data_IF_931033371096
#
_entry.id   IF_931033371096
#
_cell.length_a   1.000
_cell.length_b   1.000
_cell.length_c   1.000
_cell.angle_alpha   90.00
_cell.angle_beta   90.00
_cell.angle_gamma   90.00
#
_symmetry.space_group_name_H-M   'P 1'
#
loop_
_entity.id
_entity.type
_entity.pdbx_description
1 polymer ?
#
# COMPACT_ATOMS: atom_id res chain seq x y z
N UNK A 1 13.16 19.74 17.66
CA UNK A 1 13.38 20.08 16.00
C UNK A 1 12.21 18.52 15.85
N UNK A 2 11.96 18.93 15.06
CA UNK A 2 10.45 17.91 14.57
C UNK A 2 10.89 17.02 13.33
N UNK A 3 10.04 15.52 14.26
CA UNK A 3 10.34 14.54 13.26
C UNK A 3 9.00 13.85 12.69
N UNK A 4 9.08 12.91 11.85
CA UNK A 4 7.52 12.58 11.49
C UNK A 4 7.61 11.19 12.46
N UNK A 5 5.79 11.40 13.31
CA UNK A 5 5.72 10.79 13.70
C UNK A 5 4.20 9.84 13.03
N UNK A 6 3.83 8.60 12.74
CA UNK A 6 3.31 7.59 12.44
C UNK A 6 1.97 6.75 13.36
N UNK A 7 1.13 6.57 13.02
CA UNK A 7 0.07 5.52 13.23
C UNK A 7 -0.40 4.44 12.36
N UNK A 8 -0.15 2.97 12.31
CA UNK A 8 -0.82 2.41 11.57
C UNK A 8 -2.10 1.76 12.09
N UNK A 9 -3.42 2.27 11.66
CA UNK A 9 -4.59 2.05 12.28
C UNK A 9 -5.37 1.23 11.89
N UNK A 10 -5.35 0.87 10.16
CA UNK A 10 -6.17 -0.04 9.73
C UNK A 10 -5.10 -0.17 8.31
N UNK A 11 -4.86 -1.62 8.11
CA UNK A 11 -4.07 -2.09 6.56
C UNK A 11 -4.94 -3.59 6.00
N UNK A 12 -4.42 -3.34 4.98
CA UNK A 12 -4.98 -4.42 4.20
C UNK A 12 -6.58 -4.20 3.65
N UNK A 13 -7.17 -5.44 2.52
CA UNK A 13 -8.17 -5.65 1.90
C UNK A 13 -9.24 -5.19 2.99
N UNK A 14 -8.86 -5.42 4.50
CA UNK A 14 -10.71 -4.87 5.12
C UNK A 14 -10.48 -3.25 5.69
N UNK A 15 -9.93 -2.55 5.29
CA UNK A 15 -9.57 -1.04 5.22
C UNK A 15 -8.40 -0.88 5.48
N UNK A 16 -7.71 0.65 4.71
CA UNK A 16 -6.20 1.41 5.04
C UNK A 16 -7.05 2.58 5.83
N UNK A 17 -6.19 2.46 6.74
CA UNK A 17 -5.96 4.26 7.29
C UNK A 17 -4.82 4.13 8.23
N UNK A 18 -3.64 5.46 7.94
CA UNK A 18 -2.60 5.60 8.92
C UNK A 18 -2.43 7.35 8.77
N UNK A 19 -2.17 7.47 9.77
CA UNK A 19 -1.84 8.69 10.43
C UNK A 19 -0.60 9.49 10.22
N UNK A 20 -0.33 10.38 9.49
CA UNK A 20 0.93 10.26 9.76
C UNK A 20 1.15 12.13 10.09
N UNK A 21 2.10 12.47 11.02
CA UNK A 21 2.37 13.93 12.06
C UNK A 21 4.00 14.43 11.72
N UNK A 22 3.29 15.71 11.58
CA UNK A 22 4.74 16.55 11.72
C UNK A 22 4.28 17.83 12.04
N UNK A 23 5.01 18.24 13.75
CA UNK A 23 5.05 19.26 14.14
C UNK A 23 3.58 19.47 15.01
N UNK A 24 3.01 20.41 14.43
CA UNK A 24 0.80 20.83 15.05
C UNK A 24 0.70 20.30 13.54
N UNK A 25 0.73 19.83 12.43
CA UNK A 25 0.50 19.29 11.29
C UNK A 25 0.19 17.62 10.93
N UNK A 26 -1.47 17.45 11.01
CA UNK A 26 -1.94 16.68 11.24
C UNK A 26 -2.78 15.79 9.72
N UNK A 27 -2.02 14.98 9.39
CA UNK A 27 -2.68 13.74 8.43
C UNK A 27 -3.19 13.12 8.40
N UNK A 28 -3.72 12.34 7.50
CA UNK A 28 -4.78 10.80 7.66
C UNK A 28 -4.77 10.55 5.93
N UNK A 29 -4.30 9.17 6.14
CA UNK A 29 -4.07 8.77 4.85
C UNK A 29 -5.23 7.64 4.53
N UNK A 30 -6.42 7.87 3.86
CA UNK A 30 -7.12 6.77 3.41
C UNK A 30 -8.17 6.63 5.02
N UNK A 31 -9.44 6.43 4.26
CA UNK A 31 -10.84 6.52 5.00
C UNK A 31 -11.34 4.84 4.97
N UNK A 32 -10.65 4.04 4.65
CA UNK A 32 -11.50 2.95 4.16
C UNK A 32 -12.34 1.88 5.29
N UNK A 33 -12.36 2.69 6.41
CA UNK A 33 -13.50 2.08 7.45
C UNK A 33 -14.81 2.47 7.69
N UNK A 34 -16.16 2.21 8.10
CA UNK A 34 -17.25 2.82 8.77
C UNK A 34 -16.60 4.09 9.67
N UNK A 35 -17.37 5.17 9.92
CA UNK A 35 -17.27 6.66 10.13
C UNK A 35 -16.94 6.21 12.04
N UNK A 36 -17.75 5.60 12.56
CA UNK A 36 -17.28 5.10 13.78
C UNK A 36 -16.16 4.40 14.14
N UNK A 37 -15.26 3.89 13.20
CA UNK A 37 -13.87 3.10 13.33
C UNK A 37 -12.78 4.55 12.84
N UNK A 38 -13.31 5.93 12.01
CA UNK A 38 -12.50 6.93 11.47
C UNK A 38 -12.57 7.39 12.73
N UNK A 39 -13.75 8.23 13.04
CA UNK A 39 -14.16 9.13 13.75
C UNK A 39 -12.77 9.91 14.54
N UNK A 40 -12.42 9.05 15.41
CA UNK A 40 -11.46 9.43 16.51
C UNK A 40 -9.92 9.18 16.03
N UNK A 41 -9.31 9.45 14.71
CA UNK A 41 -8.50 9.89 14.33
C UNK A 41 -8.83 11.22 13.61
N UNK A 42 -9.79 11.85 13.76
CA UNK A 42 -9.98 13.28 12.63
C UNK A 42 -9.58 14.45 13.55
N UNK A 43 -9.81 14.51 14.95
CA UNK A 43 -9.76 15.73 15.86
C UNK A 43 -8.63 16.62 15.87
N UNK A 44 -7.54 15.70 15.20
CA UNK A 44 -5.94 16.49 15.15
C UNK A 44 -5.54 16.74 13.83
N UNK A 45 -6.52 16.57 12.80
CA UNK A 45 -6.30 16.52 11.31
C UNK A 45 -6.56 17.78 10.82
N UNK A 46 -5.75 18.02 9.73
CA UNK A 46 -5.81 19.34 8.79
C UNK A 46 -6.02 18.58 7.70
N UNK A 47 -5.50 17.50 7.30
CA UNK A 47 -5.60 16.95 5.71
C UNK A 47 -6.27 15.36 6.02
N UNK A 48 -6.87 14.77 5.12
CA UNK A 48 -7.26 13.87 4.61
C UNK A 48 -6.89 13.56 3.01
N UNK A 49 -6.18 12.62 3.07
CA UNK A 49 -5.49 11.99 1.38
C UNK A 49 -6.33 10.83 1.00
N UNK A 50 -7.24 11.05 -0.15
CA UNK A 50 -7.84 9.22 -0.62
C UNK A 50 -6.61 8.88 -1.76
N UNK A 51 -6.34 7.85 -1.63
CA UNK A 51 -5.31 7.16 -2.74
C UNK A 51 -6.24 6.53 -3.77
N UNK A 52 -7.16 6.46 -3.40
CA UNK A 52 -7.47 5.64 -4.89
C UNK A 52 -9.18 5.31 -4.42
N UNK A 53 -9.94 5.07 -5.41
CA UNK A 53 -11.53 4.50 -5.28
C UNK A 53 -11.65 3.29 -4.50
N UNK A 54 -11.57 2.49 -4.05
CA UNK A 54 -11.45 1.29 -3.89
C UNK A 54 -12.05 0.94 -2.32
N UNK A 55 -13.22 0.49 -1.92
CA UNK A 55 -14.23 0.59 -1.10
C UNK A 55 -12.91 -0.02 0.32
N UNK A 56 -12.09 -0.82 0.33
CA UNK A 56 -10.77 -0.35 1.39
C UNK A 56 -10.24 0.64 1.80
N UNK A 57 -10.58 1.68 0.54
CA UNK A 57 -9.58 3.48 1.14
C UNK A 57 -10.32 4.33 1.02
N UNK A 58 -11.67 4.21 -0.07
CA UNK A 58 -12.58 5.23 0.47
C UNK A 58 -13.91 4.35 0.54
N UNK A 59 -14.59 5.13 1.72
CA UNK A 59 -16.09 4.49 2.31
C UNK A 59 -16.39 5.77 2.18
N UNK A 60 -17.45 6.17 1.24
CA UNK A 60 -18.36 7.08 0.86
C UNK A 60 -19.33 7.62 1.98
N UNK A 61 -19.63 6.80 2.73
CA UNK A 61 -20.72 7.27 4.04
C UNK A 61 -19.82 7.96 4.49
N UNK A 62 -18.54 7.58 5.17
CA UNK A 62 -17.43 7.97 5.85
C UNK A 62 -17.17 9.53 5.30
N UNK A 63 -16.70 9.50 3.88
CA UNK A 63 -16.59 11.07 3.66
C UNK A 63 -17.48 11.63 3.69
N UNK A 64 -18.88 11.71 3.64
CA UNK A 64 -19.49 12.69 3.67
C UNK A 64 -19.84 13.49 5.23
N UNK A 65 -19.62 11.90 6.24
CA UNK A 65 -19.98 12.30 7.53
C UNK A 65 -18.34 13.00 7.82
N UNK A 66 -17.42 12.88 7.09
CA UNK A 66 -15.98 14.08 7.27
C UNK A 66 -16.64 15.11 7.28
N UNK A 67 -17.17 15.09 5.97
CA UNK A 67 -17.69 16.61 5.28
C UNK A 67 -18.36 17.36 5.92
N UNK A 68 -19.49 16.55 6.80
CA UNK A 68 -20.73 17.00 7.81
C UNK A 68 -19.59 17.78 8.95
N UNK A 69 -19.35 16.50 9.66
CA UNK A 69 -18.44 17.07 10.95
C UNK A 69 -17.29 17.63 11.46
N UNK A 70 -16.94 17.83 10.56
CA UNK A 70 -14.89 18.31 9.80
C UNK A 70 -15.15 18.98 9.11
N UNK A 71 -15.94 20.04 8.75
CA UNK A 71 -15.85 21.22 7.42
C UNK A 71 -14.11 21.82 7.60
N UNK A 72 -13.17 21.95 8.59
CA UNK A 72 -12.05 22.47 8.59
C UNK A 72 -10.92 21.64 7.63
N UNK A 73 -11.15 19.99 7.91
CA UNK A 73 -10.33 19.16 7.10
C UNK A 73 -10.67 19.32 6.01
N UNK A 74 -9.25 19.94 5.20
CA UNK A 74 -8.95 19.56 3.35
C UNK A 74 -8.87 18.36 2.96
N UNK A 75 -9.54 17.58 2.13
CA UNK A 75 -9.35 16.44 1.71
C UNK A 75 -9.47 16.78 0.35
N UNK A 76 -7.92 15.90 -0.13
CA UNK A 76 -7.30 15.97 -0.96
C UNK A 76 -7.49 14.72 -1.98
N UNK A 77 -7.25 13.89 -3.38
CA UNK A 77 -7.31 12.99 -3.77
C UNK A 77 -7.12 13.42 -5.15
N UNK A 78 -7.06 12.03 -6.15
CA UNK A 78 -6.55 11.99 -7.28
C UNK A 78 -8.07 12.64 -8.15
N UNK A 79 -8.32 12.65 -9.29
CA UNK A 79 -9.52 12.94 -10.64
C UNK A 79 -10.06 11.90 -10.61
N UNK A 80 -9.72 10.63 -10.45
CA UNK A 80 -10.88 9.62 -10.98
C UNK A 80 -11.69 9.30 -9.46
N UNK A 81 -11.24 9.71 -8.12
CA UNK A 81 -11.84 9.35 -6.76
C UNK A 81 -12.48 10.65 -7.30
N UNK A 82 -12.42 11.66 -7.29
CA UNK A 82 -13.18 13.07 -7.39
C UNK A 82 -14.89 12.85 -8.09
N UNK A 83 -14.27 12.63 -9.43
CA UNK A 83 -15.27 12.06 -10.89
C UNK A 83 -16.39 11.08 -9.80
N UNK A 84 -15.68 10.09 -9.25
CA UNK A 84 -16.56 8.85 -8.26
C UNK A 84 -17.30 9.45 -7.09
N UNK A 85 -16.90 10.42 -6.65
CA UNK A 85 -17.75 10.82 -5.47
C UNK A 85 -18.77 11.75 -6.10
N UNK A 86 -18.66 12.68 -7.13
CA UNK A 86 -19.26 13.57 -7.96
C UNK A 86 -20.61 13.02 -8.90
N UNK A 87 -20.43 11.32 -8.94
CA UNK A 87 -21.35 10.67 -9.78
C UNK A 87 -22.31 9.99 -8.73
N UNK A 88 -21.93 10.26 -6.85
CA UNK A 88 -22.67 9.68 -6.48
C UNK A 88 -23.12 10.98 -5.38
N UNK A 89 -23.35 12.38 -6.16
CA UNK A 89 -23.93 13.38 -5.74
C UNK A 89 -23.23 13.86 -4.43
N UNK A 90 -21.84 13.46 -4.00
CA UNK A 90 -21.20 13.54 -3.09
C UNK A 90 -20.49 14.71 -3.45
N UNK A 91 -20.21 15.86 -2.33
CA UNK A 91 -19.34 17.06 -2.51
C UNK A 91 -18.00 16.63 -3.65
N UNK A 92 -17.48 17.27 -4.22
CA UNK A 92 -15.86 17.36 -4.49
C UNK A 92 -14.76 17.61 -3.29
N UNK A 93 -13.35 16.82 -3.77
CA UNK A 93 -12.81 17.19 -2.77
C UNK A 93 -12.17 18.72 -2.97
N UNK A 94 -10.98 19.23 -1.76
CA UNK A 94 -10.99 20.53 -1.80
C UNK A 94 -9.77 20.72 -2.86
N UNK A 95 -9.23 19.55 -2.97
CA UNK A 95 -7.92 19.52 -4.27
C UNK A 95 -7.90 18.38 -4.97
N UNK A 96 -7.62 18.69 -6.08
CA UNK A 96 -7.06 17.07 -7.10
C UNK A 96 -5.67 16.96 -6.97
N UNK A 97 -4.97 16.38 -7.17
CA UNK A 97 -3.59 15.90 -7.52
C UNK A 97 -3.62 14.62 -8.72
N UNK A 98 -2.46 15.27 -9.73
CA UNK A 98 -2.14 14.24 -10.32
C UNK A 98 -0.73 13.49 -10.38
N UNK A 99 -0.54 12.64 -11.40
CA UNK A 99 1.54 12.26 -10.85
C UNK A 99 2.14 13.82 -10.71
N UNK A 100 3.12 13.35 -10.54
CA UNK A 100 4.49 14.75 -9.66
C UNK A 100 3.86 15.80 -9.15
N UNK A 101 2.53 15.76 -8.74
CA UNK A 101 1.74 16.82 -7.98
C UNK A 101 2.73 16.83 -6.52
N UNK A 102 3.75 18.72 -6.60
CA UNK A 102 4.06 18.74 -5.81
C UNK A 102 3.43 19.73 -4.89
N UNK A 103 2.81 19.47 -3.08
CA UNK A 103 2.86 20.46 -2.49
C UNK A 103 3.56 20.61 -1.18
N UNK A 104 3.52 22.17 -0.81
CA UNK A 104 4.25 22.35 0.81
C UNK A 104 3.23 23.07 1.33
N UNK A 105 3.19 22.11 2.91
CA UNK A 105 2.35 22.64 3.97
C UNK A 105 3.63 23.18 5.14
N UNK A 106 3.71 23.96 5.59
CA UNK A 106 5.12 24.64 6.53
C UNK A 106 6.36 24.19 5.38
N UNK A 107 6.87 23.22 6.36
CA UNK A 107 8.65 22.47 6.52
C UNK A 107 8.16 21.31 5.63
N UNK A 108 7.30 20.85 5.07
CA UNK A 108 6.90 19.33 4.31
C UNK A 108 6.47 19.59 3.46
N UNK A 109 7.28 18.75 2.46
CA UNK A 109 6.96 18.77 0.71
C UNK A 109 6.00 17.33 0.79
N UNK A 110 5.13 17.60 -0.05
CA UNK A 110 4.69 16.03 -0.40
C UNK A 110 4.44 15.68 -1.81
N UNK A 111 5.14 15.21 -2.27
CA UNK A 111 4.72 14.22 -3.67
C UNK A 111 4.30 13.26 -3.83
N UNK A 112 2.87 13.24 -4.93
CA UNK A 112 2.51 12.24 -4.94
C UNK A 112 3.30 11.49 -6.37
N UNK A 113 3.23 9.82 -6.11
CA UNK A 113 3.55 9.60 -7.65
C UNK A 113 2.84 8.38 -7.20
N UNK A 114 2.30 7.88 -9.16
CA UNK A 114 1.76 7.15 -9.09
C UNK A 114 1.91 5.58 -8.93
N UNK A 115 0.71 4.33 -8.65
CA UNK A 115 0.96 3.26 -7.99
C UNK A 115 0.29 2.51 -9.87
N UNK A 116 0.73 1.36 -9.95
CA UNK A 116 0.69 0.75 -10.84
C UNK A 116 -0.45 -0.38 -10.71
N UNK A 117 -2.07 -0.05 -10.39
CA UNK A 117 -2.75 -1.22 -9.94
C UNK A 117 -3.41 -1.53 -10.37
N UNK A 118 -3.09 -3.01 -11.02
CA UNK A 118 -4.08 -3.30 -12.59
C UNK A 118 -3.42 -3.38 -13.99
N UNK A 119 -3.52 -3.69 -14.69
CA UNK A 119 -4.02 -3.70 -15.85
C UNK A 119 -4.81 -3.49 -16.75
N UNK A 120 -5.22 -3.12 -17.72
CA UNK A 120 -6.22 -3.03 -18.58
C UNK A 120 -7.36 -2.44 -18.48
N UNK A 121 -8.73 -3.40 -18.03
CA UNK A 121 -10.18 -2.61 -17.36
C UNK A 121 -9.70 -3.00 -16.15
N UNK A 122 -9.06 -3.54 -15.12
CA UNK A 122 -8.69 -3.79 -14.03
C UNK A 122 -7.37 -2.48 -13.51
N UNK A 123 -7.36 -1.79 -14.36
CA UNK A 123 -6.65 -0.58 -14.14
C UNK A 123 -7.02 0.28 -13.35
N UNK A 124 -6.50 0.77 -11.83
CA UNK A 124 -7.26 1.85 -11.31
C UNK A 124 -6.28 2.95 -10.41
N UNK A 125 -6.51 4.15 -11.23
CA UNK A 125 -5.63 5.12 -10.40
C UNK A 125 -5.23 5.33 -9.39
N UNK A 126 -4.21 4.74 -8.55
CA UNK A 126 -3.50 5.13 -7.27
C UNK A 126 -2.14 6.03 -7.37
N UNK A 127 -2.62 6.40 -6.40
CA UNK A 127 -1.18 7.21 -5.42
C UNK A 127 -0.64 7.06 -4.67
N UNK A 128 0.25 6.92 -4.12
CA UNK A 128 1.59 7.10 -2.45
C UNK A 128 1.66 8.06 -2.90
N UNK A 129 2.82 8.47 -1.61
CA UNK A 129 3.46 9.74 -1.29
C UNK A 129 4.91 9.73 -1.03
N UNK A 130 6.24 10.38 -1.36
CA UNK A 130 7.18 10.84 -0.75
C UNK A 130 6.74 12.23 0.13
N UNK A 131 6.50 12.22 1.61
CA UNK A 131 7.10 12.80 2.15
C UNK A 131 8.40 13.53 2.55
N UNK A 132 8.88 14.88 2.26
CA UNK A 132 10.29 15.39 2.78
C UNK A 132 10.33 16.54 3.54
N UNK A 133 10.73 16.40 4.84
CA UNK A 133 10.99 17.48 5.66
C UNK A 133 12.21 17.86 5.53
N UNK A 134 12.83 18.92 6.29
CA UNK A 134 14.28 19.00 6.70
C UNK A 134 15.63 17.94 6.84
N UNK A 135 14.74 17.35 7.86
CA UNK A 135 15.75 16.48 8.66
C UNK A 135 15.11 14.73 8.01
N UNK A 136 13.87 14.43 7.77
CA UNK A 136 13.66 13.36 7.42
C UNK A 136 12.54 13.55 6.25
N UNK A 137 12.91 12.20 5.39
CA UNK A 137 11.82 11.63 4.45
C UNK A 137 11.06 9.99 4.37
N UNK A 138 10.05 10.32 4.13
CA UNK A 138 8.54 9.13 4.61
C UNK A 138 8.56 8.86 3.20
N UNK A 139 8.29 7.40 2.65
CA UNK A 139 7.50 7.02 1.55
C UNK A 139 6.24 5.90 2.59
N UNK A 140 5.16 6.74 1.58
CA UNK A 140 3.63 5.76 1.90
C UNK A 140 3.34 5.10 0.71
N UNK A 141 3.43 3.97 0.63
CA UNK A 141 2.79 3.09 -0.63
C UNK A 141 2.00 2.16 -0.93
N UNK A 142 0.75 1.93 -0.89
CA UNK A 142 0.05 0.56 -1.04
C UNK A 142 -1.19 0.59 -2.10
N UNK A 143 -1.17 -0.52 -2.75
CA UNK A 143 -2.12 -1.08 -4.08
C UNK A 143 -0.99 -0.42 -5.19
N UNK A 144 0.01 -1.19 -5.34
CA UNK A 144 1.06 -0.80 -6.58
C UNK A 144 1.93 -2.17 -6.40
N UNK A 145 1.88 -2.17 -7.88
CA UNK A 145 2.48 -3.32 -8.73
C UNK A 145 4.13 -3.22 -9.06
N UNK A 146 4.93 -2.09 -8.86
CA UNK A 146 6.20 -1.61 -9.27
C UNK A 146 6.25 -0.63 -8.28
N UNK A 147 7.86 -0.12 -8.14
CA UNK A 147 8.26 1.04 -7.27
C UNK A 147 8.96 1.96 -8.53
N UNK A 148 9.02 1.38 -9.67
CA UNK A 148 10.23 2.10 -10.61
C UNK A 148 9.93 3.50 -10.60
N UNK A 149 8.75 4.10 -10.41
CA UNK A 149 8.74 5.66 -10.02
C UNK A 149 9.54 5.86 -8.86
N UNK A 150 9.41 5.32 -8.09
CA UNK A 150 9.68 5.70 -6.63
C UNK A 150 11.10 5.64 -6.44
N UNK A 151 11.45 4.92 -7.32
CA UNK A 151 13.17 4.53 -7.49
C UNK A 151 13.66 5.33 -8.18
N UNK A 152 13.10 5.99 -9.10
CA UNK A 152 13.37 6.74 -10.13
C UNK A 152 13.48 8.83 -9.28
N UNK A 153 12.17 8.87 -8.50
CA UNK A 153 12.49 9.91 -7.43
C UNK A 153 13.61 9.83 -6.81
N UNK A 154 13.47 9.04 -5.95
CA UNK A 154 14.79 8.81 -4.97
C UNK A 154 16.10 8.82 -5.58
N UNK A 155 16.45 8.47 -6.50
CA UNK A 155 17.82 8.44 -7.47
C UNK A 155 17.84 9.95 -7.76
N UNK A 156 16.75 10.26 -8.27
CA UNK A 156 16.67 12.04 -8.85
C UNK A 156 17.24 12.82 -7.53
N UNK A 157 16.98 12.73 -6.70
CA UNK A 157 16.76 13.85 -5.20
C UNK A 157 18.04 13.44 -4.73
N UNK A 158 18.22 12.11 -4.61
CA UNK A 158 19.59 11.98 -4.16
C UNK A 158 19.10 11.19 -2.50
N UNK A 159 17.64 10.73 -2.48
CA UNK A 159 16.94 10.26 -1.67
C UNK A 159 17.22 8.87 -0.32
N UNK A 160 17.51 9.21 0.59
CA UNK A 160 17.17 8.26 1.65
C UNK A 160 16.02 8.54 2.49
N UNK A 161 15.43 7.04 2.73
CA UNK A 161 13.96 7.21 3.68
C UNK A 161 14.59 6.94 4.92
N UNK A 162 13.99 7.82 5.79
CA UNK A 162 13.83 7.58 7.44
C UNK A 162 12.87 6.78 7.66
N UNK A 163 11.93 6.92 6.79
CA UNK A 163 10.50 5.99 7.65
C UNK A 163 10.00 5.36 6.01
N UNK A 164 9.75 3.91 6.11
CA UNK A 164 8.61 3.52 5.02
C UNK A 164 7.60 2.66 5.47
N UNK A 165 7.08 3.11 5.27
CA UNK A 165 5.88 2.78 5.05
C UNK A 165 5.05 2.18 3.67
N UNK A 166 5.29 0.79 3.45
CA UNK A 166 5.10 -0.05 2.10
C UNK A 166 4.41 -1.20 2.21
N UNK A 167 3.94 -1.26 0.92
CA UNK A 167 3.08 -2.69 0.82
C UNK A 167 3.62 -3.87 0.71
N UNK A 168 3.62 -4.68 1.50
CA UNK A 168 4.36 -5.93 1.01
C UNK A 168 3.23 -6.93 1.15
N UNK A 169 2.48 -7.41 -0.02
CA UNK A 169 1.26 -8.23 -0.04
C UNK A 169 1.25 -9.51 -0.37
N UNK A 170 2.39 -9.78 -0.67
CA UNK A 170 2.48 -11.78 -1.27
C UNK A 170 3.74 -11.71 -1.39
N UNK A 171 4.32 -13.25 -0.98
CA UNK A 171 5.02 -13.64 -1.22
C UNK A 171 5.78 -14.60 -2.63
N UNK A 172 6.12 -14.03 -3.65
CA UNK A 172 6.38 -15.11 -4.41
C UNK A 172 6.47 -16.87 -4.59
N UNK A 173 7.00 -17.24 -3.53
CA UNK A 173 7.24 -18.56 -3.34
C UNK A 173 5.74 -19.30 -2.96
N UNK A 174 4.71 -18.29 -2.41
CA UNK A 174 3.39 -18.58 -1.83
C UNK A 174 2.35 -18.92 -3.21
N UNK A 175 2.92 -17.75 -4.20
CA UNK A 175 2.30 -17.47 -5.29
C UNK A 175 2.52 -18.88 -6.51
N UNK A 176 3.66 -18.95 -6.53
CA UNK A 176 4.36 -20.75 -7.28
C UNK A 176 3.65 -21.82 -6.66
N UNK A 177 3.59 -21.92 -5.50
CA UNK A 177 2.68 -23.03 -5.09
C UNK A 177 1.71 -23.17 -5.56
N UNK A 178 0.37 -21.70 -5.55
CA UNK A 178 -0.64 -21.42 -5.89
C UNK A 178 -0.68 -21.86 -7.52
N UNK A 179 0.33 -21.68 -8.60
CA UNK A 179 0.31 -22.14 -9.74
C UNK A 179 0.53 -23.59 -10.22
N UNK A 180 1.07 -24.14 -9.24
CA UNK A 180 1.53 -25.83 -9.27
C UNK A 180 0.38 -26.23 -9.20
N UNK A 181 -0.86 -25.71 -7.80
CA UNK A 181 -1.98 -26.30 -7.15
C UNK A 181 -3.05 -26.04 -8.58
N UNK A 182 -2.78 -24.71 -9.13
CA UNK A 182 -3.53 -24.75 -10.88
C UNK A 182 -3.77 -25.75 -10.98
N UNK A 183 -2.41 -25.78 -12.02
CA UNK A 183 -2.02 -27.00 -13.08
C UNK A 183 -2.45 -28.56 -12.52
N UNK A 184 -2.62 -28.92 -11.43
CA UNK A 184 -2.96 -30.30 -10.86
C UNK A 184 -4.64 -29.85 -10.23
N UNK A 185 -5.36 -28.80 -9.62
CA UNK A 185 -6.33 -28.65 -8.84
C UNK A 185 -7.55 -27.78 -9.78
N UNK A 186 -7.17 -26.77 -10.45
CA UNK A 186 -7.81 -25.85 -11.36
C UNK A 186 -8.04 -25.06 -10.30
N UNK A 187 -7.44 -24.71 -9.65
CA UNK A 187 -7.47 -23.32 -9.20
C UNK A 187 -5.95 -22.00 -9.21
N UNK A 188 -6.81 -20.65 -9.63
CA UNK A 188 -6.05 -19.82 -9.88
C UNK A 188 -5.70 -18.34 -9.18
N UNK A 189 -4.87 -18.50 -8.68
CA UNK A 189 -4.48 -17.64 -6.98
C UNK A 189 -3.92 -16.08 -7.70
N UNK A 190 -2.87 -16.24 -8.89
CA UNK A 190 -2.72 -15.55 -9.74
C UNK A 190 -3.86 -13.94 -10.13
N UNK A 191 -4.71 -15.09 -11.17
CA UNK A 191 -5.37 -13.99 -11.54
C UNK A 191 -6.41 -13.27 -10.14
N UNK A 192 -6.75 -13.94 -9.24
CA UNK A 192 -7.26 -13.49 -7.96
C UNK A 192 -6.37 -11.93 -7.51
N UNK A 193 -5.49 -11.35 -7.94
CA UNK A 193 -5.08 -10.31 -7.76
C UNK A 193 -3.66 -10.13 -7.13
N UNK A 194 -3.03 -10.70 -6.81
CA UNK A 194 -1.22 -10.73 -6.42
C UNK A 194 -0.61 -10.07 -7.16
N UNK A 195 -0.85 -9.84 -9.14
CA UNK A 195 -0.13 -9.49 -9.86
C UNK A 195 -0.35 -7.62 -9.77
N UNK A 196 -1.61 -7.64 -8.85
CA UNK A 196 -1.86 -5.73 -8.86
C UNK A 196 -0.80 -5.31 -7.65
N UNK A 197 -0.32 -6.46 -6.67
CA UNK A 197 0.60 -5.72 -5.76
C UNK A 197 1.73 -5.82 -5.76
N UNK A 198 2.51 -5.57 -4.72
CA UNK A 198 4.04 -5.54 -4.29
C UNK A 198 4.52 -7.08 -3.60
N UNK A 199 4.99 -7.49 -4.65
CA UNK A 199 5.71 -8.83 -3.31
C UNK A 199 6.94 -8.29 -2.59
N UNK A 200 7.17 -9.28 -1.97
CA UNK A 200 8.37 -9.11 -0.76
C UNK A 200 9.31 -9.01 -1.20
N UNK A 201 9.38 -9.68 -2.41
CA UNK A 201 11.20 -9.21 -3.33
C UNK A 201 11.33 -8.14 -3.24
N UNK A 202 10.16 -7.60 -4.34
CA UNK A 202 10.70 -6.37 -4.97
C UNK A 202 10.59 -4.87 -3.80
N UNK A 203 9.40 -5.32 -2.99
CA UNK A 203 9.87 -4.86 -1.52
C UNK A 203 11.27 -4.35 -1.13
N UNK A 204 11.86 -5.61 -0.37
CA UNK A 204 13.61 -5.75 -0.33
C UNK A 204 14.03 -4.87 -0.57
N UNK A 205 14.16 -5.22 -2.04
CA UNK A 205 15.38 -5.01 -2.49
C UNK A 205 14.97 -3.31 -2.64
N UNK A 206 13.92 -2.37 -2.88
CA UNK A 206 14.08 -1.40 -2.70
C UNK A 206 14.22 -0.47 -1.30
N UNK A 207 13.82 -1.27 -0.60
CA UNK A 207 14.07 -1.18 0.89
C UNK A 207 15.51 -0.65 1.19
N UNK A 208 16.18 -2.08 0.67
CA UNK A 208 17.52 -2.47 0.74
C UNK A 208 18.25 -1.19 0.35
N UNK A 209 17.87 -0.69 -0.88
CA UNK A 209 18.80 0.57 -1.75
C UNK A 209 18.28 1.65 -0.78
N UNK A 210 17.23 1.85 0.16
CA UNK A 210 16.82 3.15 -0.02
C UNK A 210 16.94 3.63 1.68
N UNK A 211 17.07 2.72 2.30
CA UNK A 211 17.18 3.03 4.03
C UNK A 211 18.31 3.14 4.29
N UNK A 212 18.13 3.90 5.65
CA UNK A 212 19.60 4.39 6.54
C UNK A 212 18.93 2.98 7.37
N UNK A 213 20.92 2.91 8.22
CA UNK A 213 20.66 2.10 9.46
C UNK A 213 19.80 2.55 10.31
N UNK A 214 19.31 3.79 10.82
CA UNK A 214 18.24 4.04 11.37
C UNK A 214 16.79 3.95 10.85
N UNK A 215 16.59 3.50 9.53
CA UNK A 215 15.12 3.64 9.11
C UNK A 215 14.19 2.44 9.93
N UNK A 216 12.92 3.56 10.14
CA UNK A 216 11.70 2.25 10.58
C UNK A 216 10.44 2.06 9.42
N UNK A 217 11.08 0.57 9.36
CA UNK A 217 10.51 0.07 8.13
C UNK A 217 8.95 -0.64 8.48
N UNK A 218 8.04 -0.12 8.14
CA UNK A 218 6.76 -0.82 8.53
C UNK A 218 6.11 -1.73 7.12
N UNK A 219 5.92 -2.62 7.48
CA UNK A 219 4.69 -3.33 5.97
C UNK A 219 3.17 -3.37 5.92
N UNK A 220 3.14 -2.97 4.88
CA UNK A 220 1.67 -2.52 4.94
C UNK A 220 1.07 -3.39 4.12
N UNK A 221 -0.38 -3.24 3.77
CA UNK A 221 -1.30 -4.30 3.00
C UNK A 221 -0.83 -5.53 2.80
N UNK A 222 -0.72 -6.38 3.68
CA UNK A 222 -0.15 -7.86 3.92
C UNK A 222 -1.49 -8.50 3.68
N UNK A 223 -1.44 -9.14 2.53
CA UNK A 223 -2.21 -10.47 2.06
C UNK A 223 -2.23 -11.61 3.35
N UNK A 224 -3.57 -11.84 3.57
CA UNK A 224 -3.85 -12.99 5.05
C UNK A 224 -3.18 -14.36 4.22
N UNK A 225 -4.00 -14.08 2.77
CA UNK A 225 -4.04 -15.51 1.73
C UNK A 225 -2.77 -15.82 1.29
N UNK A 226 -1.86 -14.80 0.66
CA UNK A 226 -0.47 -14.84 -0.42
C UNK A 226 0.52 -14.29 0.48
N UNK A 227 0.49 -14.14 1.61
CA UNK A 227 1.62 -14.04 2.66
C UNK A 227 2.31 -15.41 3.50
N UNK A 228 1.76 -16.45 3.52
CA UNK A 228 2.00 -17.08 4.47
C UNK A 228 1.14 -18.75 3.95
N UNK A 229 2.14 -20.04 3.86
CA UNK A 229 1.75 -21.18 3.14
C UNK A 229 0.14 -21.76 4.32
N UNK A 230 0.17 -21.05 4.99
CA UNK A 230 -1.23 -21.59 6.34
C UNK A 230 -2.19 -20.65 5.98
N UNK A 231 -1.61 -19.30 5.13
CA UNK A 231 -2.98 -18.74 5.04
C UNK A 231 -3.42 -19.78 3.48
N UNK A 232 -2.58 -20.00 2.49
CA UNK A 232 -2.82 -20.50 1.21
C UNK A 232 -3.71 -22.29 1.70
N UNK A 233 -2.95 -22.62 2.94
CA UNK A 233 -3.85 -24.07 2.81
C UNK A 233 -5.29 -23.61 3.50
N UNK A 234 -5.77 -22.93 4.40
CA UNK A 234 -7.23 -22.53 4.32
C UNK A 234 -7.76 -21.97 3.31
N UNK A 235 -7.25 -21.48 2.24
CA UNK A 235 -7.75 -20.66 1.28
C UNK A 235 -8.21 -22.23 0.22
N UNK A 236 -7.35 -23.07 0.71
CA UNK A 236 -7.99 -24.34 -0.30
C UNK A 236 -8.27 -24.97 0.30
N UNK A 237 -9.02 -24.92 1.58
CA UNK A 237 -9.59 -25.89 2.55
C UNK A 237 -9.40 -27.24 3.21
N UNK A 238 -7.73 -26.54 3.18
CA UNK A 238 -7.03 -28.24 3.78
C UNK A 238 -6.58 -29.11 2.79
N UNK A 239 -7.14 -28.68 1.38
CA UNK A 239 -6.63 -29.91 0.32
C UNK A 239 -5.26 -29.63 -0.11
N UNK A 240 -3.93 -28.69 0.56
CA UNK A 240 -2.69 -28.39 0.62
C UNK A 240 -2.37 -28.76 1.92
N UNK A 241 -1.40 -29.95 1.56
CA UNK A 241 -0.91 -30.56 2.67
C UNK A 241 0.75 -29.55 2.86
N UNK A 242 1.14 -30.08 4.12
CA UNK A 242 2.97 -29.56 4.54
C UNK A 242 3.59 -30.25 3.48
N UNK A 243 3.05 -31.70 3.57
CA UNK A 243 4.41 -32.38 2.48
C UNK A 243 3.93 -31.60 0.98
N UNK A 244 2.68 -31.14 0.40
CA UNK A 244 3.01 -30.51 -0.75
C UNK A 244 3.52 -29.24 -0.79
N UNK A 245 3.92 -28.45 0.51
CA UNK A 245 4.70 -26.85 -0.14
C UNK A 245 5.90 -27.59 0.22
N UNK A 246 6.18 -28.56 1.21
CA UNK A 246 7.84 -28.90 1.15
C UNK A 246 8.80 -29.27 0.09
N UNK A 247 7.83 -30.54 -1.17
CA UNK A 247 7.69 -30.62 -1.93
C UNK A 247 7.58 -29.61 -3.59
N UNK A 248 7.19 -28.40 -3.35
CA UNK A 248 7.09 -27.66 -4.28
C UNK A 248 8.19 -26.55 -3.83
N UNK A 249 8.51 -25.94 -2.53
CA UNK A 249 9.68 -25.75 -2.01
C UNK A 249 11.25 -26.20 -2.68
N UNK A 250 11.34 -27.71 -2.48
CA UNK A 250 12.36 -28.22 -2.80
C UNK A 250 12.67 -28.24 -4.15
N UNK A 251 11.42 -28.05 -4.91
CA UNK A 251 11.67 -28.21 -6.81
C UNK A 251 12.07 -26.59 -7.05
N UNK A 252 11.30 -25.76 -6.11
CA UNK A 252 11.65 -24.21 -6.53
C UNK A 252 13.18 -24.01 -6.17
N UNK A 253 13.49 -24.02 -5.08
CA UNK A 253 14.86 -24.17 -4.89
C UNK A 253 15.98 -24.58 -5.84
N UNK A 254 15.31 -25.79 -6.09
CA UNK A 254 16.58 -26.68 -7.50
C UNK A 254 16.58 -25.71 -8.50
N UNK A 255 15.34 -25.05 -9.15
CA UNK A 255 15.07 -24.50 -10.46
C UNK A 255 16.10 -23.23 -9.94
N UNK A 256 16.03 -22.55 -8.81
CA UNK A 256 16.52 -21.19 -8.91
C UNK A 256 17.83 -21.59 -8.62
N UNK A 257 18.52 -22.63 -8.38
CA UNK A 257 20.16 -22.45 -7.81
C UNK A 257 20.51 -23.61 -9.35
N UNK A 258 19.92 -23.57 -10.39
CA UNK A 258 20.55 -24.60 -11.23
C UNK A 258 21.06 -25.88 -10.95
N UNK A 259 20.11 -26.18 -10.14
CA UNK A 259 20.23 -28.03 -9.68
C UNK A 259 21.02 -27.84 -8.50
N UNK A 260 21.89 -26.89 -8.42
CA UNK A 260 22.52 -27.16 -6.58
C UNK A 260 21.89 -27.06 -6.02
N UNK A 261 21.78 -28.06 -4.60
CA UNK A 261 21.25 -28.35 -3.06
C UNK A 261 22.35 -27.36 -2.69
N UNK A 262 21.78 -26.19 -1.89
CA UNK A 262 22.02 -25.96 -0.22
C UNK A 262 21.02 -26.33 0.54
N UNK A 263 22.01 -27.06 1.64
CA UNK A 263 21.77 -27.47 2.30
C UNK A 263 22.41 -26.63 3.40
N UNK A 264 20.51 -26.16 4.49
CA UNK A 264 21.02 -25.33 5.50
C UNK A 264 20.18 -26.39 6.59
#
# INVERSE_FOLDING_TARGET
MSEFQFDVHYTGSKGNSVSIYYENLGFLIDIGKPYKYIEPFLYDKQFVFITHKHQDHLVYTTYKKIRENFPHIKILSNETVNNELLKRNLSSVDITFTDDFQFQIGDVKFTAIQNYHGAGEDYTETHGFILESPKQNLIYATDLSTLIDYEEYCLTNNLKLDIILLEANYDPQVIGLSEYMKVHRGYDTFNNGSYRHLSTVDREEFVTKFKKPSTVDVELHISERYRSFEGLIRLEKGKITQQDVDNYLKRWYRRKNNGKILCY
#
